data_IF_340239598097
#
_entry.id   IF_340239598097
#
_cell.length_a   1.000
_cell.length_b   1.000
_cell.length_c   1.000
_cell.angle_alpha   90.00
_cell.angle_beta   90.00
_cell.angle_gamma   90.00
#
_symmetry.space_group_name_H-M   'P 1'
#
loop_
_entity.id
_entity.type
_entity.pdbx_description
1 polymer ?
#
# COMPACT_ATOMS: atom_id res chain seq x y z
N UNK A 1 0.07 -2.54 2.77
CA UNK A 1 0.21 -2.12 4.31
C UNK A 1 -1.22 -1.88 4.84
N UNK A 2 -1.33 -2.27 6.02
CA UNK A 2 -2.98 -1.58 6.98
C UNK A 2 -2.12 -0.90 8.18
N UNK A 3 -2.70 0.12 8.20
CA UNK A 3 -3.23 1.55 9.43
C UNK A 3 -4.09 1.25 9.52
N UNK A 4 -4.24 1.09 10.95
CA UNK A 4 -6.19 1.41 11.92
C UNK A 4 -6.35 2.95 12.30
N UNK A 5 -7.50 3.35 11.60
CA UNK A 5 -7.78 4.80 11.62
C UNK A 5 -8.30 4.96 13.71
N UNK A 6 -8.06 4.26 14.26
CA UNK A 6 -8.53 4.24 15.31
C UNK A 6 -7.62 3.47 16.70
N UNK A 7 -7.31 4.39 17.84
CA UNK A 7 -6.26 4.20 18.73
C UNK A 7 -6.32 3.04 19.43
N UNK A 8 -7.46 2.10 18.77
CA UNK A 8 -7.76 0.45 19.40
C UNK A 8 -7.54 -0.06 18.23
N UNK A 9 -7.62 -0.25 17.42
CA UNK A 9 -7.07 -0.89 15.78
C UNK A 9 -7.05 -2.35 16.29
N UNK A 10 -7.51 -3.14 16.37
CA UNK A 10 -7.24 -4.80 16.03
C UNK A 10 -6.75 -5.62 15.00
N UNK A 11 -5.41 -5.01 14.83
CA UNK A 11 -4.62 -5.93 13.69
C UNK A 11 -5.59 -7.38 13.61
N UNK A 12 -5.45 -8.16 14.55
CA UNK A 12 -5.98 -9.41 14.82
C UNK A 12 -7.23 -9.56 14.04
N UNK A 13 -8.03 -9.25 14.50
CA UNK A 13 -9.64 -9.01 14.14
C UNK A 13 -10.09 -8.48 13.08
N UNK A 14 -8.51 -7.55 12.36
CA UNK A 14 -8.71 -7.28 10.83
C UNK A 14 -8.55 -8.26 10.27
N UNK A 15 -7.48 -9.05 10.23
CA UNK A 15 -7.18 -9.83 9.75
C UNK A 15 -7.68 -11.13 9.33
N UNK A 16 -8.37 -11.43 10.73
CA UNK A 16 -9.14 -12.53 10.88
C UNK A 16 -10.41 -12.43 9.71
N UNK A 17 -11.06 -11.20 9.36
CA UNK A 17 -12.22 -10.81 8.08
C UNK A 17 -11.83 -10.85 7.64
N UNK A 18 -10.79 -10.14 7.10
CA UNK A 18 -10.09 -10.29 5.60
C UNK A 18 -9.65 -11.92 5.44
N UNK A 19 -9.09 -13.03 5.90
CA UNK A 19 -9.15 -14.15 5.78
C UNK A 19 -10.64 -14.84 5.47
N UNK A 20 -11.47 -14.00 5.86
CA UNK A 20 -12.91 -15.10 5.68
C UNK A 20 -13.97 -14.29 4.49
N UNK A 21 -13.28 -13.07 3.86
CA UNK A 21 -13.76 -12.09 3.01
C UNK A 21 -13.06 -12.30 1.74
N UNK A 22 -11.81 -12.73 1.83
CA UNK A 22 -10.93 -12.75 0.27
C UNK A 22 -10.32 -14.32 0.22
N UNK A 23 -10.59 -14.38 -1.29
CA UNK A 23 -9.80 -15.59 -1.38
C UNK A 23 -8.71 -15.42 -2.19
N UNK A 24 -7.47 -15.45 -1.18
CA UNK A 24 -5.83 -15.29 -2.12
C UNK A 24 -5.57 -16.16 -2.91
N UNK A 25 -6.75 -17.51 -2.78
CA UNK A 25 -6.10 -18.76 -4.17
C UNK A 25 -6.91 -18.50 -5.56
N UNK A 26 -8.00 -17.25 -5.23
CA UNK A 26 -8.42 -16.69 -6.32
C UNK A 26 -7.62 -15.51 -6.98
N UNK A 27 -7.09 -14.83 -6.57
CA UNK A 27 -5.51 -13.87 -6.65
C UNK A 27 -4.68 -14.73 -7.04
N UNK A 28 -4.40 -15.77 -7.43
CA UNK A 28 -3.24 -16.72 -7.79
C UNK A 28 -2.09 -16.33 -6.81
N UNK A 29 -2.36 -15.87 -5.51
CA UNK A 29 -1.34 -15.65 -4.39
C UNK A 29 -0.83 -16.85 -3.33
N UNK A 30 0.27 -17.70 -3.97
CA UNK A 30 0.79 -18.68 -3.34
C UNK A 30 1.38 -18.27 -2.18
N UNK A 31 1.49 -17.74 -1.38
CA UNK A 31 2.44 -17.45 -0.27
C UNK A 31 2.70 -16.05 0.14
N UNK A 32 2.05 -15.45 1.16
CA UNK A 32 2.67 -14.22 2.03
C UNK A 32 3.50 -14.64 2.81
N UNK A 33 3.83 -13.57 3.06
CA UNK A 33 4.29 -12.77 4.72
C UNK A 33 3.81 -11.89 5.06
N UNK A 34 3.13 -12.08 6.52
CA UNK A 34 2.84 -11.24 7.68
C UNK A 34 3.73 -10.32 8.47
N UNK A 35 3.97 -9.20 8.23
CA UNK A 35 5.17 -8.67 9.88
C UNK A 35 4.97 -7.56 9.74
N UNK A 36 4.91 -6.81 11.65
CA UNK A 36 5.46 -5.49 11.89
C UNK A 36 5.92 -4.74 10.95
N UNK A 37 5.76 -3.80 10.47
CA UNK A 37 6.46 -2.77 10.26
C UNK A 37 6.89 -1.68 11.76
N UNK A 38 8.02 -1.19 11.37
CA UNK A 38 8.94 0.17 12.56
C UNK A 38 7.58 0.70 12.51
N UNK A 39 7.37 1.57 12.24
CA UNK A 39 5.75 2.16 12.43
C UNK A 39 4.26 1.95 12.91
N UNK A 40 4.86 0.36 13.61
CA UNK A 40 3.60 -0.34 14.58
C UNK A 40 2.59 -0.66 13.13
N UNK A 41 2.55 -0.33 11.99
CA UNK A 41 1.68 -1.17 10.85
C UNK A 41 1.72 -2.60 10.80
N UNK A 42 1.04 -3.34 9.78
CA UNK A 42 1.16 -4.19 9.25
C UNK A 42 1.28 -4.41 7.70
N UNK A 43 2.30 -5.22 7.52
CA UNK A 43 2.92 -5.26 5.87
C UNK A 43 2.26 -7.08 5.91
N UNK A 44 2.06 -7.00 4.74
CA UNK A 44 2.10 -8.05 3.86
C UNK A 44 2.63 -8.73 2.74
N UNK A 45 3.46 -8.96 2.60
CA UNK A 45 4.42 -9.50 1.43
C UNK A 45 3.94 -10.54 0.55
N UNK A 46 3.63 -10.07 -0.36
CA UNK A 46 3.50 -11.22 -1.54
C UNK A 46 4.74 -11.81 -2.21
N UNK A 47 4.64 -13.27 -2.25
CA UNK A 47 5.74 -13.76 -2.51
C UNK A 47 5.89 -14.14 -3.85
N UNK A 48 6.62 -14.60 -4.66
CA UNK A 48 6.44 -15.05 -6.12
C UNK A 48 6.11 -14.13 -7.42
N UNK A 49 6.41 -14.96 -8.50
CA UNK A 49 6.29 -14.02 -9.62
C UNK A 49 5.03 -13.18 -9.55
N UNK A 50 5.32 -12.22 -10.44
CA UNK A 50 3.88 -11.05 -10.63
C UNK A 50 3.28 -10.40 -9.20
N UNK A 51 4.26 -10.29 -8.17
CA UNK A 51 4.15 -10.11 -6.33
C UNK A 51 3.70 -8.09 -6.81
N UNK A 52 4.08 -7.83 -7.87
CA UNK A 52 3.57 -6.42 -7.65
C UNK A 52 1.61 -6.54 -8.27
N UNK A 53 1.46 -7.12 -9.54
CA UNK A 53 0.28 -6.91 -9.52
C UNK A 53 -0.45 -7.89 -8.34
N UNK A 54 -0.33 -9.11 -7.81
CA UNK A 54 -1.22 -9.63 -7.35
C UNK A 54 -0.95 -8.76 -5.84
N UNK A 55 -0.28 -7.78 -5.46
CA UNK A 55 -0.41 -7.21 -4.48
C UNK A 55 -1.32 -6.22 -4.12
N UNK A 56 -1.45 -5.47 -5.94
CA UNK A 56 -2.60 -4.71 -6.11
C UNK A 56 -4.24 -5.15 -6.20
N UNK A 57 -3.96 -5.85 -6.40
CA UNK A 57 -5.57 -6.86 -6.24
C UNK A 57 -5.53 -7.37 -4.87
N UNK A 58 -4.29 -7.80 -4.18
CA UNK A 58 -5.03 -8.00 -2.33
C UNK A 58 -5.66 -6.82 -2.02
N UNK A 59 -4.63 -5.88 -2.46
CA UNK A 59 -5.16 -4.14 -2.20
C UNK A 59 -6.31 -3.75 -1.93
N UNK A 60 -6.75 -4.05 -3.46
CA UNK A 60 -8.27 -4.07 -3.58
C UNK A 60 -9.40 -3.93 -2.59
N UNK A 61 -9.35 -5.66 -2.69
CA UNK A 61 -9.99 -6.19 -1.81
C UNK A 61 -9.84 -6.00 -0.60
N UNK A 62 -8.60 -5.81 0.16
CA UNK A 62 -8.36 -5.41 1.47
C UNK A 62 -9.20 -3.88 1.70
N UNK A 63 -9.06 -3.01 0.76
CA UNK A 63 -9.32 -1.77 0.94
C UNK A 63 -10.97 -1.93 1.05
N UNK A 64 -12.08 -2.51 0.22
CA UNK A 64 -13.16 -3.25 0.33
C UNK A 64 -13.58 -3.19 1.66
N UNK A 65 -13.24 -4.86 2.53
CA UNK A 65 -12.94 -5.35 3.49
C UNK A 65 -12.96 -4.36 4.71
N UNK A 66 -11.63 -3.49 4.32
CA UNK A 66 -11.41 -2.69 5.80
C UNK A 66 -11.45 -1.31 5.84
N UNK A 67 -12.52 -1.02 4.61
CA UNK A 67 -12.71 0.37 4.06
C UNK A 67 -12.76 1.78 5.72
N UNK A 68 -13.57 1.60 6.46
CA UNK A 68 -14.34 2.00 7.47
C UNK A 68 -13.34 1.81 8.68
N UNK A 69 -12.46 0.90 8.79
CA UNK A 69 -11.19 0.38 10.34
C UNK A 69 -10.00 1.08 10.17
N UNK A 70 -9.64 0.69 8.72
CA UNK A 70 -7.90 0.73 8.08
C UNK A 70 -8.02 1.15 7.11
N UNK A 71 -6.29 2.34 6.86
CA UNK A 71 -5.75 2.53 5.79
C UNK A 71 -4.99 1.49 5.29
N UNK A 72 -4.98 1.03 3.86
CA UNK A 72 -4.87 0.26 2.99
C UNK A 72 -3.87 0.28 1.81
N UNK A 73 -2.29 0.41 1.89
CA UNK A 73 -1.92 0.97 0.98
C UNK A 73 -0.96 -0.02 0.40
N UNK A 74 -0.44 0.08 -1.12
CA UNK A 74 0.62 -0.56 -1.71
C UNK A 74 1.74 0.03 -1.76
N UNK A 75 2.82 -0.07 -0.59
CA UNK A 75 4.08 0.69 -0.54
C UNK A 75 4.57 0.47 -2.04
N UNK A 76 5.57 1.54 -2.53
CA UNK A 76 6.36 0.62 -3.67
C UNK A 76 7.74 1.58 -3.37
N UNK A 77 9.03 1.29 -3.56
CA UNK A 77 9.97 2.10 -3.47
C UNK A 77 10.21 3.54 -4.63
N UNK A 78 10.42 4.58 -3.85
CA UNK A 78 10.06 5.69 -4.52
C UNK A 78 12.08 6.18 -4.49
N UNK A 79 11.89 6.84 -5.69
CA UNK A 79 13.48 7.86 -5.48
C UNK A 79 12.74 9.38 -5.11
N UNK A 80 13.94 9.91 -4.86
CA UNK A 80 13.91 11.00 -4.10
C UNK A 80 14.10 12.37 -5.56
N UNK A 81 13.55 13.35 -5.63
CA UNK A 81 13.78 14.26 -6.59
C UNK A 81 14.06 15.51 -5.92
N UNK A 82 15.13 15.85 -6.27
CA UNK A 82 15.68 17.80 -5.56
C UNK A 82 15.93 18.45 -6.99
N UNK A 83 14.91 19.55 -6.86
CA UNK A 83 15.09 20.27 -8.13
C UNK A 83 16.00 22.08 -7.11
N UNK A 84 16.80 22.56 -8.10
CA UNK A 84 17.53 23.25 -7.42
C UNK A 84 18.21 24.59 -8.64
N UNK A 85 17.75 25.97 -7.78
CA UNK A 85 17.97 26.91 -8.94
C UNK A 85 16.69 27.29 -9.70
N UNK A 86 15.77 27.28 -8.83
CA UNK A 86 14.29 27.62 -9.69
C UNK A 86 14.23 29.44 -9.09
N UNK A 87 14.03 29.69 -9.70
CA UNK A 87 13.49 31.51 -9.48
C UNK A 87 12.05 31.62 -9.60
N UNK A 88 11.92 32.93 -8.60
CA UNK A 88 10.51 33.41 -8.96
C UNK A 88 9.93 33.47 -10.03
N UNK A 89 10.05 33.26 -10.93
CA UNK A 89 9.21 33.39 -12.56
C UNK A 89 8.96 31.87 -12.56
N UNK A 90 9.46 30.64 -12.18
CA UNK A 90 9.00 29.63 -12.19
C UNK A 90 7.55 28.85 -11.54
N UNK A 91 6.43 28.33 -12.25
CA UNK A 91 5.06 27.39 -11.48
C UNK A 91 5.45 26.29 -11.24
N UNK A 92 4.13 25.84 -10.98
CA UNK A 92 4.23 24.66 -10.53
C UNK A 92 3.98 23.58 -11.85
N UNK A 93 3.24 24.23 -12.84
CA UNK A 93 3.28 23.76 -14.02
C UNK A 93 4.68 23.02 -14.89
N UNK A 94 5.27 24.40 -15.18
CA UNK A 94 6.78 24.32 -15.61
C UNK A 94 8.16 22.96 -14.84
N UNK A 95 7.88 22.97 -13.42
CA UNK A 95 8.32 21.74 -12.85
C UNK A 95 7.99 20.72 -13.07
N UNK A 96 6.67 20.02 -13.11
CA UNK A 96 5.70 19.01 -13.51
C UNK A 96 6.25 18.68 -15.15
N UNK A 97 5.93 19.68 -16.01
CA UNK A 97 6.31 19.54 -17.66
C UNK A 97 7.56 18.77 -17.79
N UNK A 98 8.60 19.09 -16.83
CA UNK A 98 9.87 19.31 -16.96
C UNK A 98 10.31 17.69 -16.72
N UNK A 99 9.60 17.39 -15.47
CA UNK A 99 9.66 15.50 -14.67
C UNK A 99 9.02 14.65 -14.92
N UNK A 100 7.95 14.97 -16.18
CA UNK A 100 7.22 13.80 -16.28
C UNK A 100 7.18 13.26 -18.02
N UNK A 101 8.04 12.36 -18.06
CA UNK A 101 7.97 11.49 -19.54
C UNK A 101 6.59 10.61 -19.82
#
# INVERSE_FOLDING_TARGET
MITGRKENFSYAAALKRARGEISVDKLEINRTKIRRAANGSMLIEVMGPDGHSKAKALREELCEVLKDEANVTKPVVRGEIRSVGLDDSITAEDVRDTVVD
#
